data_IF_535351957176
#
_entry.id   IF_535351957176
#
_cell.length_a   1.000
_cell.length_b   1.000
_cell.length_c   1.000
_cell.angle_alpha   90.00
_cell.angle_beta   90.00
_cell.angle_gamma   90.00
#
_symmetry.space_group_name_H-M   'P 1'
#
loop_
_entity.id
_entity.type
_entity.pdbx_description
1 polymer ?
#
# COMPACT_ATOMS: atom_id res chain seq x y z
N UNK A 1 28.70 -7.15 28.11
CA UNK A 1 28.51 -6.37 26.99
C UNK A 1 27.57 -7.39 26.19
N UNK A 2 26.32 -7.76 25.89
CA UNK A 2 25.80 -8.56 24.99
C UNK A 2 25.12 -7.75 23.71
N UNK A 3 25.96 -7.52 22.95
CA UNK A 3 25.03 -7.18 21.62
C UNK A 3 24.87 -8.33 20.85
N UNK A 4 22.86 -8.16 21.74
CA UNK A 4 22.10 -9.32 20.94
C UNK A 4 22.12 -9.14 19.67
N UNK A 5 22.60 -9.86 18.85
CA UNK A 5 22.49 -10.20 17.01
C UNK A 5 21.09 -10.26 17.01
N UNK A 6 20.41 -9.07 16.46
CA UNK A 6 18.90 -8.91 15.87
C UNK A 6 18.52 -10.03 14.82
N UNK A 7 17.93 -10.71 14.46
CA UNK A 7 17.71 -11.57 13.32
C UNK A 7 17.92 -11.04 11.85
N UNK A 8 18.32 -10.99 11.58
CA UNK A 8 18.57 -10.13 10.09
C UNK A 8 16.93 -11.10 9.05
N UNK A 9 16.05 -11.83 9.92
CA UNK A 9 14.83 -12.02 8.78
C UNK A 9 13.69 -11.47 9.41
N UNK A 10 13.85 -10.52 9.45
CA UNK A 10 12.56 -9.14 9.81
C UNK A 10 12.12 -8.31 9.20
N UNK A 11 13.26 -8.42 8.10
CA UNK A 11 12.79 -6.89 7.84
C UNK A 11 11.93 -7.23 6.02
N UNK A 12 11.04 -6.91 5.89
CA UNK A 12 10.44 -7.04 4.35
C UNK A 12 10.80 -6.21 3.46
N UNK A 13 11.49 -6.61 2.30
CA UNK A 13 12.01 -5.89 1.25
C UNK A 13 10.60 -5.00 1.03
N UNK A 14 10.76 -3.65 0.25
CA UNK A 14 9.80 -2.66 -0.31
C UNK A 14 8.71 -3.35 -1.20
N UNK A 15 9.32 -4.15 -2.09
CA UNK A 15 8.53 -5.37 -2.58
C UNK A 15 7.57 -5.89 -2.12
N UNK A 16 7.57 -6.72 -1.46
CA UNK A 16 7.52 -7.66 -0.37
C UNK A 16 6.48 -6.65 0.82
N UNK A 17 6.39 -5.35 0.80
CA UNK A 17 5.25 -4.46 1.35
C UNK A 17 4.66 -4.15 0.15
N UNK A 18 4.63 -3.64 -0.49
CA UNK A 18 4.20 -3.44 -1.55
C UNK A 18 2.78 -4.35 -1.98
N UNK A 19 3.38 -5.37 -2.46
CA UNK A 19 2.60 -7.17 -2.85
C UNK A 19 1.42 -7.00 -1.68
N UNK A 20 2.07 -6.49 -0.35
CA UNK A 20 1.00 -6.53 1.11
C UNK A 20 -0.10 -5.88 0.79
N UNK A 21 0.02 -4.08 0.27
CA UNK A 21 -0.72 -2.86 0.30
C UNK A 21 -1.66 -3.33 -0.62
N UNK A 22 -1.03 -4.02 -1.80
CA UNK A 22 -1.98 -3.80 -3.24
C UNK A 22 -2.87 -5.18 -2.80
N UNK A 23 -2.25 -6.61 -2.00
CA UNK A 23 -3.40 -7.92 -1.84
C UNK A 23 -4.43 -7.24 -0.73
N UNK A 24 -4.13 -6.04 0.17
CA UNK A 24 -4.85 -5.66 0.97
C UNK A 24 -5.98 -4.64 0.21
N UNK A 25 -5.34 -3.86 -0.21
CA UNK A 25 -6.70 -3.11 -1.11
C UNK A 25 -7.75 -3.75 -1.47
N UNK A 26 -7.10 -4.62 -2.46
CA UNK A 26 -8.06 -6.00 -3.34
C UNK A 26 -8.51 -6.61 -2.24
N UNK A 27 -8.62 -7.15 -1.46
CA UNK A 27 -8.94 -7.85 -0.21
C UNK A 27 -10.08 -7.06 0.40
N UNK A 28 -10.05 -5.63 0.42
CA UNK A 28 -11.21 -4.94 1.29
C UNK A 28 -12.23 -3.98 0.47
N UNK A 29 -11.63 -4.30 -0.63
CA UNK A 29 -12.51 -3.72 -2.23
C UNK A 29 -13.56 -5.07 -2.36
N UNK A 30 -13.24 -5.81 -2.58
CA UNK A 30 -13.97 -7.10 -2.71
C UNK A 30 -14.25 -7.78 -1.40
N UNK A 31 -14.47 -6.77 -0.50
CA UNK A 31 -14.91 -7.86 0.77
C UNK A 31 -16.44 -8.35 1.31
N UNK A 32 -17.19 -7.98 0.36
CA UNK A 32 -18.74 -8.36 0.18
C UNK A 32 -18.55 -9.83 -0.77
N UNK A 33 -19.56 -10.42 0.16
CA UNK A 33 -19.59 -11.81 -0.06
C UNK A 33 -19.94 -12.04 -1.64
N UNK A 34 -21.40 -11.08 -2.24
CA UNK A 34 -21.33 -11.23 -3.57
C UNK A 34 -20.57 -10.68 -4.82
N UNK A 35 -19.22 -10.25 -4.05
CA UNK A 35 -18.49 -9.76 -5.08
C UNK A 35 -17.06 -10.85 -4.89
N UNK A 36 -17.13 -11.59 -4.00
CA UNK A 36 -16.06 -12.55 -4.11
C UNK A 36 -15.84 -13.75 -5.44
N UNK A 37 -16.46 -13.58 -6.40
CA UNK A 37 -16.78 -14.57 -7.02
C UNK A 37 -16.06 -13.95 -8.81
N UNK A 38 -15.87 -12.69 -8.31
CA UNK A 38 -15.28 -11.80 -9.25
C UNK A 38 -13.55 -11.18 -8.93
N UNK A 39 -13.27 -11.94 -7.39
CA UNK A 39 -12.20 -11.25 -6.99
C UNK A 39 -10.95 -11.14 -7.40
N UNK A 40 -10.10 -10.46 -8.32
CA UNK A 40 -8.68 -10.69 -8.73
C UNK A 40 -7.85 -11.70 -8.22
N UNK A 41 -7.39 -12.34 -8.52
CA UNK A 41 -6.41 -13.81 -8.08
C UNK A 41 -5.20 -12.78 -7.41
N UNK A 42 -4.80 -13.58 -6.24
CA UNK A 42 -3.64 -12.75 -5.72
C UNK A 42 -2.41 -13.18 -6.60
N UNK A 43 -2.67 -14.48 -7.20
CA UNK A 43 -1.28 -14.90 -8.46
C UNK A 43 -0.86 -13.86 -9.35
N UNK A 44 -1.86 -13.07 -10.33
CA UNK A 44 -1.87 -12.40 -10.84
C UNK A 44 -0.98 -11.02 -10.39
N UNK A 45 -1.64 -10.63 -9.02
CA UNK A 45 -1.12 -9.28 -8.96
C UNK A 45 0.10 -9.59 -8.36
N UNK A 46 0.33 -10.81 -7.56
CA UNK A 46 2.02 -10.60 -7.17
C UNK A 46 2.79 -10.74 -8.33
N UNK A 47 2.68 -11.89 -9.41
CA UNK A 47 2.84 -11.92 -10.79
C UNK A 47 3.58 -10.87 -11.27
N UNK A 48 2.12 -9.78 -11.75
CA UNK A 48 2.59 -8.66 -12.29
C UNK A 48 3.45 -7.28 -11.24
N UNK A 49 3.12 -7.46 -10.19
CA UNK A 49 3.81 -6.63 -9.02
C UNK A 49 5.17 -6.81 -9.81
N UNK A 50 6.10 -8.10 -9.36
CA UNK A 50 7.38 -8.78 -9.13
C UNK A 50 7.90 -8.53 -10.86
N UNK A 51 7.08 -8.37 -12.02
CA UNK A 51 7.63 -8.22 -13.36
C UNK A 51 7.96 -6.41 -13.36
N UNK A 52 6.97 -5.66 -12.48
CA UNK A 52 7.15 -4.46 -12.72
C UNK A 52 8.21 -3.82 -12.07
N UNK A 53 8.49 -4.29 -10.77
CA UNK A 53 9.49 -4.12 -9.57
C UNK A 53 10.86 -3.58 -10.65
N UNK A 54 11.97 -2.91 -10.16
CA UNK A 54 12.35 -2.52 -10.86
C UNK A 54 13.73 -2.18 -9.75
N UNK A 55 13.83 -2.64 -8.28
CA UNK A 55 14.67 -1.87 -7.36
C UNK A 55 14.18 -1.09 -6.59
N UNK A 56 13.17 -0.12 -6.50
CA UNK A 56 13.14 0.83 -5.83
C UNK A 56 13.44 0.83 -4.38
N UNK A 57 13.89 1.71 -3.85
CA UNK A 57 14.37 2.05 -2.64
C UNK A 57 13.60 1.85 -1.28
N UNK A 58 12.10 2.06 -1.38
CA UNK A 58 10.90 2.41 -0.38
C UNK A 58 9.97 2.14 -0.95
N UNK A 59 8.52 1.47 -0.02
CA UNK A 59 7.49 1.29 -0.23
C UNK A 59 6.52 2.12 -1.33
N UNK A 60 6.69 3.35 -1.17
CA UNK A 60 5.94 4.80 -1.88
C UNK A 60 6.40 4.78 -3.28
N UNK A 61 7.81 4.59 -3.50
CA UNK A 61 8.77 4.72 -4.92
C UNK A 61 8.01 3.45 -5.55
N UNK A 62 7.95 2.50 -4.33
CA UNK A 62 7.82 0.59 -5.02
C UNK A 62 6.41 0.96 -5.33
N UNK A 63 5.53 1.18 -4.85
CA UNK A 63 3.60 1.38 -4.82
C UNK A 63 3.57 2.15 -6.63
N UNK A 64 4.04 3.33 -6.25
CA UNK A 64 3.93 4.39 -8.10
C UNK A 64 4.59 3.22 -8.78
N UNK A 65 5.29 2.53 -8.68
CA UNK A 65 6.45 2.33 -10.19
C UNK A 65 5.04 1.06 -10.61
N UNK A 66 5.02 0.42 -9.46
CA UNK A 66 4.57 -1.55 -9.49
C UNK A 66 2.92 -0.96 -10.50
N UNK A 67 2.49 0.44 -9.72
CA UNK A 67 1.02 0.77 -10.12
C UNK A 67 0.87 0.92 -11.48
N UNK A 68 1.58 1.98 -11.70
CA UNK A 68 1.81 2.48 -13.18
C UNK A 68 2.30 1.56 -14.46
N UNK A 69 3.13 0.60 -14.18
CA UNK A 69 3.60 -0.38 -15.40
C UNK A 69 2.86 -1.85 -15.06
N UNK A 70 2.12 -2.22 -14.11
CA UNK A 70 2.04 -3.60 -13.76
C UNK A 70 1.06 -4.26 -15.15
N UNK A 71 0.15 -3.44 -15.20
CA UNK A 71 -0.86 -3.47 -17.02
C UNK A 71 -0.38 -3.81 -17.46
N UNK A 72 1.26 -2.91 -18.25
CA UNK A 72 1.44 -3.20 -19.09
C UNK A 72 2.32 -4.82 -19.27
N UNK A 73 2.45 -5.73 -18.65
CA UNK A 73 2.57 -7.01 -18.60
C UNK A 73 1.62 -8.24 -18.81
N UNK A 74 0.60 -7.71 -18.79
CA UNK A 74 -0.88 -8.44 -19.42
C UNK A 74 -0.56 -8.27 -20.79
N UNK A 75 -0.95 -9.64 -21.53
CA UNK A 75 -0.47 -9.80 -23.25
C UNK A 75 -1.47 -10.34 -23.63
N UNK A 76 -1.46 -10.30 -25.00
CA UNK A 76 -2.44 -10.72 -25.62
C UNK A 76 -1.96 -11.94 -26.33
N UNK A 77 -2.52 -12.86 -26.86
CA UNK A 77 -2.29 -14.12 -27.42
C UNK A 77 -2.13 -13.22 -28.78
N UNK A 78 -1.10 -13.77 -30.30
CA UNK A 78 -1.47 -13.41 -31.30
C UNK A 78 -2.55 -13.90 -32.10
N UNK A 79 -2.53 -15.59 -31.44
CA UNK A 79 -3.82 -16.44 -32.61
C UNK A 79 -5.03 -16.05 -32.16
N UNK A 80 -5.35 -16.33 -30.51
CA UNK A 80 -6.66 -16.40 -30.35
C UNK A 80 -7.35 -14.77 -29.37
N UNK A 81 -6.51 -13.67 -29.36
CA UNK A 81 -6.82 -12.52 -29.12
C UNK A 81 -7.10 -11.90 -27.67
N UNK A 82 -7.06 -13.83 -26.89
CA UNK A 82 -7.26 -13.49 -25.21
C UNK A 82 -5.68 -13.18 -24.68
N UNK A 83 -6.76 -13.16 -23.03
CA UNK A 83 -5.61 -12.28 -22.08
C UNK A 83 -4.34 -13.14 -21.99
N UNK A 84 -2.78 -12.95 -21.62
CA UNK A 84 -2.38 -13.57 -21.15
C UNK A 84 -1.54 -13.21 -20.06
N UNK A 85 -1.29 -13.88 -19.01
CA UNK A 85 -0.28 -13.71 -17.80
C UNK A 85 0.07 -15.34 -17.27
N UNK A 86 1.36 -15.13 -17.89
CA UNK A 86 1.87 -16.57 -17.74
C UNK A 86 2.83 -16.52 -16.61
N UNK A 87 2.83 -18.02 -15.90
CA UNK A 87 3.39 -18.37 -14.75
C UNK A 87 4.83 -18.15 -15.23
N UNK A 88 5.43 -17.46 -14.12
CA UNK A 88 6.72 -17.36 -14.11
C UNK A 88 7.37 -18.93 -14.02
N UNK A 89 6.88 -19.86 -13.28
CA UNK A 89 7.56 -20.73 -12.87
C UNK A 89 7.00 -21.58 -13.99
N UNK A 90 5.96 -21.60 -14.60
CA UNK A 90 5.55 -23.10 -15.61
C UNK A 90 4.63 -21.69 -16.77
N UNK A 91 5.29 -21.81 -17.84
CA UNK A 91 5.45 -20.68 -18.78
C UNK A 91 4.11 -21.34 -19.60
N UNK A 92 3.61 -22.31 -19.10
CA UNK A 92 2.43 -22.86 -20.32
C UNK A 92 1.42 -22.83 -19.22
N UNK A 93 1.43 -22.50 -18.09
CA UNK A 93 0.28 -21.75 -17.33
C UNK A 93 -0.01 -20.59 -17.71
N UNK A 94 -1.65 -19.85 -18.21
CA UNK A 94 -1.74 -19.14 -17.90
C UNK A 94 -2.54 -18.39 -16.99
N UNK A 95 -2.45 -17.65 -15.73
CA UNK A 95 -3.54 -17.17 -14.92
C UNK A 95 -4.39 -16.30 -15.33
N UNK A 96 -4.60 -15.88 -16.24
CA UNK A 96 -5.64 -15.26 -17.23
C UNK A 96 -6.87 -15.90 -17.89
N UNK A 97 -6.39 -17.35 -17.68
CA UNK A 97 -7.35 -18.31 -18.39
C UNK A 97 -8.26 -18.05 -18.35
N UNK A 98 -9.05 -17.95 -17.23
CA UNK A 98 -10.66 -17.90 -16.85
C UNK A 98 -11.28 -16.86 -17.05
N UNK A 99 -10.25 -15.88 -17.64
CA UNK A 99 -11.06 -14.33 -17.87
C UNK A 99 -11.60 -14.74 -19.45
N UNK A 100 -11.15 -15.88 -20.31
CA UNK A 100 -11.82 -15.69 -21.79
C UNK A 100 -13.34 -16.31 -21.32
N UNK A 101 -13.50 -17.46 -20.57
CA UNK A 101 -14.67 -18.15 -20.00
C UNK A 101 -15.88 -16.60 -19.35
N UNK A 102 -14.89 -15.77 -18.53
CA UNK A 102 -15.63 -15.20 -17.20
C UNK A 102 -14.88 -13.82 -17.50
N UNK A 103 -15.49 -13.35 -18.48
CA UNK A 103 -14.74 -11.88 -18.95
C UNK A 103 -14.93 -10.89 -17.61
N UNK A 104 -15.66 -10.92 -16.81
CA UNK A 104 -16.27 -10.21 -15.42
C UNK A 104 -14.88 -10.15 -14.32
N UNK A 105 -14.13 -11.19 -14.60
CA UNK A 105 -13.25 -11.32 -13.86
C UNK A 105 -11.66 -10.42 -14.30
N UNK A 106 -11.55 -10.03 -15.59
CA UNK A 106 -11.07 -9.10 -16.31
C UNK A 106 -11.22 -8.01 -15.59
N UNK A 107 -12.76 -7.72 -15.97
CA UNK A 107 -13.33 -6.33 -15.97
C UNK A 107 -13.15 -5.84 -14.34
N UNK A 108 -13.39 -6.79 -13.39
CA UNK A 108 -12.78 -6.45 -12.05
C UNK A 108 -11.51 -6.11 -11.74
N UNK A 109 -10.50 -6.95 -12.25
CA UNK A 109 -9.24 -6.38 -12.14
C UNK A 109 -8.78 -5.37 -12.55
N UNK A 110 -9.33 -4.61 -14.11
CA UNK A 110 -8.74 -3.60 -14.36
C UNK A 110 -9.96 -2.46 -13.59
N UNK A 111 -10.72 -2.70 -13.19
CA UNK A 111 -11.25 -1.76 -12.40
C UNK A 111 -10.94 -1.62 -10.87
N UNK A 112 -10.47 -3.16 -10.54
CA UNK A 112 -9.63 -2.59 -9.37
C UNK A 112 -8.12 -1.59 -9.59
N UNK A 113 -7.18 -2.16 -10.68
CA UNK A 113 -6.22 -1.31 -11.10
C UNK A 113 -6.74 0.04 -10.96
N UNK A 114 -7.81 0.56 -11.51
CA UNK A 114 -8.30 2.12 -11.43
C UNK A 114 -8.17 2.35 -10.11
N UNK A 115 -9.12 1.95 -9.20
CA UNK A 115 -9.42 2.33 -7.98
C UNK A 115 -7.72 2.37 -7.11
N UNK A 116 -6.99 1.18 -6.79
CA UNK A 116 -5.92 1.24 -6.24
C UNK A 116 -4.86 2.15 -6.97
N UNK A 117 -4.77 2.80 -8.17
CA UNK A 117 -4.02 4.00 -8.39
C UNK A 117 -4.81 5.05 -8.07
N UNK A 118 -6.10 5.76 -7.81
CA UNK A 118 -6.95 6.76 -7.49
C UNK A 118 -6.53 6.72 -5.65
N UNK A 119 -6.91 5.79 -5.31
CA UNK A 119 -6.70 5.57 -3.54
C UNK A 119 -5.30 5.33 -3.11
N UNK A 120 -4.46 5.19 -3.70
CA UNK A 120 -3.30 5.05 -3.43
C UNK A 120 -2.22 5.97 -3.49
N UNK A 121 -2.34 6.46 -5.14
CA UNK A 121 -1.36 7.53 -5.30
C UNK A 121 -2.03 8.98 -5.34
N UNK A 122 -3.47 9.64 -5.97
CA UNK A 122 -4.00 10.36 -6.35
C UNK A 122 -4.74 10.95 -5.18
N UNK A 123 -5.69 10.50 -4.36
CA UNK A 123 -6.67 10.85 -3.35
C UNK A 123 -5.76 11.25 -2.55
N UNK A 124 -4.56 10.64 -1.65
CA UNK A 124 -4.07 11.09 -0.43
C UNK A 124 -3.05 12.75 -0.72
N UNK A 125 -2.75 13.01 -2.28
CA UNK A 125 -2.44 13.83 -2.22
C UNK A 125 -2.94 15.58 -2.50
N UNK A 126 -4.70 14.88 -2.36
CA UNK A 126 -5.54 16.42 -2.14
C UNK A 126 -5.94 16.38 -0.92
N UNK A 127 -5.78 15.24 0.21
CA UNK A 127 -6.04 15.67 1.69
C UNK A 127 -5.13 16.56 2.30
N UNK A 128 -5.67 17.20 3.28
CA UNK A 128 -5.03 18.45 3.60
C UNK A 128 -5.03 17.66 5.46
N UNK A 129 -3.26 17.26 5.82
CA UNK A 129 -3.54 17.04 7.72
C UNK A 129 -3.77 15.28 7.20
N UNK A 130 -2.26 14.82 8.63
CA UNK A 130 -2.45 13.32 8.79
C UNK A 130 -3.58 13.04 9.27
N UNK A 131 -4.44 13.43 9.48
CA UNK A 131 -6.06 13.03 10.12
C UNK A 131 -6.68 12.48 8.62
N UNK A 132 -6.82 13.39 7.53
CA UNK A 132 -7.78 12.96 6.25
C UNK A 132 -6.90 12.11 5.83
N UNK A 133 -5.33 11.71 5.51
CA UNK A 133 -4.80 11.09 4.87
C UNK A 133 -4.87 9.44 5.91
N UNK A 134 -4.90 9.52 7.36
CA UNK A 134 -5.78 8.41 7.74
C UNK A 134 -6.49 7.73 7.93
N UNK A 135 -8.07 9.01 7.87
CA UNK A 135 -9.20 8.10 6.92
C UNK A 135 -9.31 8.15 5.66
N UNK A 136 -9.08 8.07 4.68
CA UNK A 136 -8.66 7.47 3.35
C UNK A 136 -7.89 6.19 3.66
N UNK A 137 -7.30 6.19 4.31
CA UNK A 137 -6.28 4.88 4.13
C UNK A 137 -6.92 3.83 5.05
N UNK A 138 -7.75 4.49 6.23
CA UNK A 138 -9.14 3.31 6.71
C UNK A 138 -9.41 2.62 5.95
N UNK A 139 -10.76 3.83 4.85
CA UNK A 139 -11.23 3.76 4.08
C UNK A 139 -10.47 2.29 2.91
N UNK A 140 -9.54 2.46 2.43
CA UNK A 140 -8.98 1.45 1.71
C UNK A 140 -8.12 0.28 2.11
N UNK A 141 -7.62 0.36 2.82
CA UNK A 141 -6.87 -0.60 3.63
C UNK A 141 -7.51 -1.33 5.04
N UNK A 142 -8.76 -0.71 5.15
CA UNK A 142 -9.82 -1.55 6.31
C UNK A 142 -8.91 -0.83 7.64
N UNK A 143 -10.27 -0.28 8.38
CA UNK A 143 -9.90 0.29 9.52
C UNK A 143 -8.75 -0.25 10.41
N UNK A 144 -8.92 -1.26 11.15
CA UNK A 144 -7.92 -1.97 12.12
C UNK A 144 -6.67 -1.63 11.92
N UNK A 145 -6.54 -1.83 10.23
CA UNK A 145 -4.82 -1.88 10.01
C UNK A 145 -4.30 -0.62 9.60
N UNK A 146 -5.43 0.02 9.64
CA UNK A 146 -4.58 1.83 9.40
C UNK A 146 -4.52 2.34 10.79
N UNK A 147 -5.79 2.29 11.36
CA UNK A 147 -5.72 2.47 12.47
C UNK A 147 -4.76 2.42 13.77
N UNK A 148 -3.90 0.82 13.45
CA UNK A 148 -2.82 0.43 14.52
C UNK A 148 -1.57 1.31 13.80
N UNK A 149 -1.55 1.23 12.50
CA UNK A 149 0.01 1.83 11.67
C UNK A 149 -0.49 3.63 12.08
N UNK A 150 -1.58 4.46 12.43
CA UNK A 150 -1.60 5.79 12.86
C UNK A 150 -1.24 5.78 14.54
N UNK A 151 -1.44 5.05 15.14
CA UNK A 151 -1.37 5.15 16.64
C UNK A 151 0.17 4.48 16.94
N UNK A 152 0.56 3.66 16.13
CA UNK A 152 2.16 3.53 16.35
C UNK A 152 2.93 5.25 16.02
N UNK A 153 2.34 5.55 14.70
CA UNK A 153 2.79 6.78 14.05
C UNK A 153 2.87 7.30 15.39
N UNK A 154 1.61 7.91 15.65
CA UNK A 154 1.38 8.89 16.81
C UNK A 154 2.37 8.48 18.12
N UNK A 155 2.32 7.47 18.30
CA UNK A 155 3.14 6.61 19.59
C UNK A 155 4.73 6.96 19.15
N UNK A 156 5.53 6.92 18.33
CA UNK A 156 6.53 7.46 17.42
C UNK A 156 6.81 9.14 17.81
N UNK A 157 5.96 10.16 17.11
CA UNK A 157 5.61 11.55 17.55
C UNK A 157 5.98 11.69 19.11
N UNK A 158 5.36 11.45 19.47
CA UNK A 158 5.63 11.50 21.16
C UNK A 158 6.10 11.70 22.15
N UNK A 159 7.35 10.37 20.98
CA UNK A 159 8.40 9.81 22.31
C UNK A 159 9.25 11.14 21.28
N UNK A 160 9.21 11.61 19.69
CA UNK A 160 10.53 12.02 19.51
C UNK A 160 10.31 14.36 20.23
N UNK A 161 9.04 14.06 20.38
CA UNK A 161 8.54 15.08 21.43
C UNK A 161 9.16 15.63 22.79
N UNK A 162 8.47 14.29 23.73
CA UNK A 162 9.35 14.07 24.86
C UNK A 162 10.90 14.23 25.06
N UNK A 163 11.27 13.44 23.61
CA UNK A 163 13.09 13.49 24.28
C UNK A 163 13.63 14.59 23.33
N UNK A 164 12.79 15.78 23.12
CA UNK A 164 13.22 17.49 23.03
C UNK A 164 13.81 17.35 21.26
N UNK A 165 13.57 16.66 20.37
CA UNK A 165 13.74 16.13 19.19
C UNK A 165 13.06 17.31 18.08
N UNK A 166 11.94 17.12 18.64
CA UNK A 166 11.21 17.94 17.43
C UNK A 166 10.44 19.48 18.60
N UNK A 167 10.72 20.64 17.52
CA UNK A 167 10.13 21.80 18.25
C UNK A 167 9.04 22.30 17.53
N UNK A 168 8.44 23.38 17.97
CA UNK A 168 7.45 23.54 17.55
C UNK A 168 7.97 25.44 16.92
N UNK A 169 7.63 25.50 15.35
CA UNK A 169 8.33 26.37 14.46
C UNK A 169 7.21 27.36 14.55
N UNK A 170 7.79 28.99 15.26
CA UNK A 170 7.35 30.06 15.46
C UNK A 170 6.36 30.48 14.33
N UNK A 171 6.63 30.66 13.19
CA UNK A 171 5.76 31.23 12.21
C UNK A 171 4.18 30.22 11.75
N UNK A 172 4.55 29.03 11.59
CA UNK A 172 3.92 27.87 11.56
C UNK A 172 2.28 27.50 12.58
N UNK A 173 2.83 27.08 13.85
CA UNK A 173 2.59 26.49 14.48
C UNK A 173 2.88 24.45 14.21
N UNK A 174 3.64 24.33 13.51
CA UNK A 174 3.90 22.65 12.79
C UNK A 174 5.05 22.32 13.81
N UNK A 175 4.93 21.40 14.26
CA UNK A 175 6.35 20.28 14.93
C UNK A 175 7.29 19.94 13.63
N UNK A 176 8.43 20.65 13.90
CA UNK A 176 9.52 20.39 13.26
C UNK A 176 11.34 20.09 14.07
N UNK A 177 12.22 19.65 13.12
CA UNK A 177 13.33 19.48 13.97
C UNK A 177 13.74 20.81 14.03
N UNK A 178 13.81 21.85 13.25
CA UNK A 178 14.17 23.37 13.13
C UNK A 178 13.45 24.56 13.97
N UNK A 179 12.27 23.98 14.95
CA UNK A 179 11.40 25.14 15.66
C UNK A 179 12.48 25.20 17.00
N UNK A 180 12.00 26.91 17.26
CA UNK A 180 12.50 27.06 18.65
C UNK A 180 11.86 27.26 19.86
N UNK A 181 10.97 26.68 19.75
CA UNK A 181 10.09 26.25 21.27
C UNK A 181 9.82 25.32 21.22
N UNK A 182 10.89 25.09 22.80
CA UNK A 182 10.33 23.52 23.23
C UNK A 182 8.95 23.18 23.31
N UNK A 183 8.46 22.03 22.91
CA UNK A 183 7.19 21.64 22.63
C UNK A 183 6.72 21.14 24.16
N UNK A 184 5.86 21.43 24.58
CA UNK A 184 5.28 21.53 25.88
C UNK A 184 4.62 20.36 26.07
N UNK A 185 4.67 19.38 27.16
CA UNK A 185 4.55 17.92 27.40
C UNK A 185 3.36 17.91 27.56
N UNK A 186 2.20 16.84 26.66
CA UNK A 186 1.19 16.97 27.10
C UNK A 186 0.24 16.06 28.51
N UNK A 187 -0.67 17.31 28.81
CA UNK A 187 -0.88 16.96 30.04
C UNK A 187 -2.46 16.74 29.60
N UNK A 188 -2.88 15.35 29.33
CA UNK A 188 -4.05 15.36 29.10
C UNK A 188 -5.28 15.77 30.68
N UNK A 189 -5.87 17.13 30.17
CA UNK A 189 -6.97 17.68 31.35
C UNK A 189 -8.34 17.25 30.58
N UNK A 190 -8.46 15.81 31.23
CA UNK A 190 -10.26 15.74 30.97
C UNK A 190 -11.24 15.01 32.26
N UNK A 191 -11.00 15.52 32.88
CA UNK A 191 -12.50 14.76 33.62
C UNK A 191 -13.95 14.86 33.07
#
# INVERSE_FOLDING_TARGET
>A
MDVEKVPYYKVKTPLQRAIQILKRHRDVMYQAEAMQKVKPISCIITTLAAKAYNGEPDVYSTLKSIIGKMTSFITRNGQTGLYEILNPVMEAENFAEKWASEPQKAIAFFEWMRAVQKDILTEPLRLIGIDGVGDNLKKTLGENVASKAFAEYGRIQNIKVQGGTVRISETTGILSAGGTIKSPAHRNYGK
#
